data_IF_597080793996
#
_entry.id   IF_597080793996
#
_cell.length_a   1.000
_cell.length_b   1.000
_cell.length_c   1.000
_cell.angle_alpha   90.00
_cell.angle_beta   90.00
_cell.angle_gamma   90.00
#
_symmetry.space_group_name_H-M   'P 1'
#
loop_
_entity.id
_entity.type
_entity.pdbx_description
1 polymer ?
#
# COMPACT_ATOMS: atom_id res chain seq x y z
N UNK A 1 45.55 45.43 -40.49
CA UNK A 1 47.08 44.92 -40.30
C UNK A 1 47.49 44.50 -41.62
N UNK A 2 46.71 43.81 -43.07
CA UNK A 2 47.60 43.58 -43.85
C UNK A 2 47.40 44.50 -44.48
N UNK A 3 46.14 45.58 -45.09
CA UNK A 3 46.53 46.87 -45.43
C UNK A 3 47.27 47.97 -45.51
N UNK A 4 47.20 47.92 -43.82
CA UNK A 4 48.81 49.20 -43.57
C UNK A 4 49.86 48.24 -43.56
N UNK A 5 50.45 47.16 -43.47
CA UNK A 5 51.80 46.43 -43.64
C UNK A 5 51.86 46.52 -45.07
N UNK A 6 51.29 46.57 -46.08
CA UNK A 6 51.25 46.61 -47.47
C UNK A 6 51.48 48.15 -47.57
N UNK A 7 50.74 49.23 -46.85
CA UNK A 7 51.34 50.35 -47.15
C UNK A 7 52.48 50.97 -46.39
N UNK A 8 52.95 50.71 -45.23
CA UNK A 8 54.20 50.47 -44.67
C UNK A 8 55.46 50.08 -45.36
N UNK A 9 55.46 48.74 -46.40
CA UNK A 9 56.54 48.18 -47.01
C UNK A 9 57.27 47.36 -45.90
N UNK A 10 56.45 46.62 -44.93
CA UNK A 10 56.96 46.07 -43.92
C UNK A 10 56.85 44.64 -44.52
N UNK A 11 57.63 43.66 -44.73
CA UNK A 11 57.50 42.52 -45.70
C UNK A 11 57.62 41.43 -44.60
N UNK A 12 57.78 41.73 -42.93
CA UNK A 12 57.60 40.83 -41.54
C UNK A 12 56.64 40.86 -41.71
N UNK A 13 55.58 42.08 -41.22
CA UNK A 13 54.36 42.32 -40.89
C UNK A 13 53.63 41.82 -42.18
N UNK A 14 53.86 42.01 -43.60
CA UNK A 14 53.02 41.39 -43.97
C UNK A 14 52.90 39.66 -44.10
N UNK A 15 54.32 39.34 -43.89
CA UNK A 15 54.28 37.87 -43.94
C UNK A 15 53.47 37.26 -42.76
N UNK A 16 53.12 38.13 -41.09
CA UNK A 16 52.44 37.39 -40.50
C UNK A 16 51.10 37.97 -40.85
N UNK A 17 50.76 38.70 -41.18
CA UNK A 17 48.95 38.94 -41.47
C UNK A 17 48.42 38.27 -42.90
N UNK A 18 49.17 37.69 -43.77
CA UNK A 18 48.45 36.73 -44.35
C UNK A 18 48.64 35.43 -44.05
N UNK A 19 49.80 34.66 -42.99
CA UNK A 19 49.86 34.13 -42.64
C UNK A 19 48.69 33.36 -41.36
N UNK A 20 48.06 34.56 -40.54
CA UNK A 20 47.02 34.94 -39.92
C UNK A 20 45.94 34.56 -40.55
N UNK A 21 45.61 35.12 -41.83
CA UNK A 21 44.46 35.21 -43.00
C UNK A 21 44.74 33.67 -42.91
N UNK A 22 46.12 33.18 -43.62
CA UNK A 22 45.77 31.37 -43.30
C UNK A 22 44.90 30.83 -42.55
N UNK A 23 45.66 31.29 -41.48
CA UNK A 23 45.24 30.33 -40.06
C UNK A 23 43.43 30.67 -39.99
N UNK A 24 43.16 32.18 -40.09
CA UNK A 24 41.33 31.74 -40.43
C UNK A 24 40.77 31.23 -41.08
N UNK A 25 41.48 30.66 -42.38
CA UNK A 25 40.45 30.50 -43.49
C UNK A 25 40.51 28.69 -43.32
N UNK A 26 41.93 28.23 -42.84
CA UNK A 26 41.71 26.55 -42.65
C UNK A 26 40.71 26.47 -41.44
N UNK A 27 40.64 27.36 -40.56
CA UNK A 27 40.05 27.08 -39.05
C UNK A 27 37.96 27.07 -39.32
N UNK A 28 37.66 27.72 -40.31
CA UNK A 28 36.87 28.03 -41.40
C UNK A 28 36.54 26.82 -42.53
N UNK A 29 37.59 26.10 -42.53
CA UNK A 29 37.64 25.08 -43.71
C UNK A 29 37.42 25.84 -45.10
N UNK A 30 37.96 27.02 -45.10
CA UNK A 30 38.56 27.53 -46.31
C UNK A 30 39.28 27.08 -47.36
N UNK A 31 39.83 25.66 -47.54
CA UNK A 31 40.61 25.11 -47.95
C UNK A 31 41.86 25.65 -49.39
N UNK A 32 40.82 25.79 -50.02
CA UNK A 32 41.45 26.33 -51.53
C UNK A 32 41.94 27.73 -51.52
N UNK A 33 41.05 28.68 -51.05
CA UNK A 33 41.35 30.02 -50.64
C UNK A 33 42.74 30.19 -49.54
N UNK A 34 42.67 29.57 -48.32
CA UNK A 34 43.95 29.09 -47.79
C UNK A 34 45.06 28.87 -48.37
N UNK A 35 45.38 28.09 -49.16
CA UNK A 35 46.29 27.67 -50.03
C UNK A 35 46.74 28.36 -51.11
N UNK A 36 45.84 29.47 -51.86
CA UNK A 36 46.48 30.21 -52.67
C UNK A 36 46.54 31.76 -51.72
N UNK A 37 46.36 31.89 -50.64
CA UNK A 37 46.90 33.05 -49.92
C UNK A 37 48.15 32.48 -49.44
N UNK A 38 48.27 31.36 -49.06
CA UNK A 38 50.17 30.95 -48.51
C UNK A 38 50.70 30.91 -49.56
N UNK A 39 50.46 30.51 -50.73
CA UNK A 39 51.42 30.24 -52.32
C UNK A 39 51.87 31.64 -52.52
N UNK A 40 50.74 32.63 -52.43
CA UNK A 40 51.13 34.06 -52.55
C UNK A 40 52.04 34.95 -51.87
N UNK A 41 52.81 33.95 -50.49
CA UNK A 41 53.44 35.43 -49.31
C UNK A 41 54.76 34.96 -49.84
N UNK A 42 55.36 36.36 -50.30
CA UNK A 42 57.01 36.23 -49.84
C UNK A 42 57.82 36.26 -48.84
N UNK A 43 58.95 35.70 -49.08
CA UNK A 43 59.69 35.14 -48.07
C UNK A 43 60.85 35.12 -48.18
N UNK A 44 61.47 35.81 -49.47
CA UNK A 44 62.77 35.91 -50.33
C UNK A 44 63.38 36.99 -48.92
N UNK A 45 63.27 37.90 -48.51
CA UNK A 45 63.77 39.28 -47.69
C UNK A 45 63.22 39.09 -46.56
N UNK A 46 62.27 38.15 -46.08
CA UNK A 46 61.49 38.10 -44.70
C UNK A 46 62.97 37.44 -43.37
N UNK A 47 62.44 38.28 -42.78
CA UNK A 47 63.44 37.44 -41.21
C UNK A 47 63.35 36.57 -40.99
N UNK A 48 64.25 35.51 -39.80
CA UNK A 48 63.99 34.02 -39.48
C UNK A 48 62.87 33.90 -38.83
N UNK A 49 62.51 34.88 -38.49
CA UNK A 49 61.45 34.71 -37.33
C UNK A 49 59.96 34.17 -38.34
N UNK A 50 60.24 35.67 -39.39
CA UNK A 50 58.66 35.14 -40.67
C UNK A 50 59.00 33.91 -40.98
N UNK A 51 59.89 33.77 -41.80
CA UNK A 51 60.29 32.62 -42.04
C UNK A 51 59.69 31.26 -41.51
N UNK A 52 60.19 31.36 -40.22
CA UNK A 52 59.71 29.97 -39.05
C UNK A 52 58.01 30.02 -39.29
N UNK A 53 57.22 31.03 -39.17
CA UNK A 53 55.94 31.25 -38.81
C UNK A 53 55.29 31.23 -40.56
N UNK A 54 55.89 31.18 -41.59
CA UNK A 54 55.49 30.74 -42.43
C UNK A 54 55.68 28.95 -42.89
N UNK A 55 56.72 28.31 -42.87
CA UNK A 55 56.72 27.19 -42.80
C UNK A 55 56.02 26.46 -42.14
N UNK A 56 55.92 26.79 -40.40
CA UNK A 56 54.52 26.68 -39.65
C UNK A 56 53.55 26.73 -40.25
N UNK A 57 52.96 27.67 -40.86
CA UNK A 57 51.69 27.77 -41.18
C UNK A 57 51.51 26.84 -42.70
N UNK A 58 52.53 26.92 -43.64
CA UNK A 58 52.45 26.09 -44.83
C UNK A 58 52.24 24.74 -44.59
N UNK A 59 53.09 23.89 -43.06
CA UNK A 59 53.23 22.89 -42.49
C UNK A 59 51.67 22.10 -42.38
N UNK A 60 51.38 23.02 -41.35
CA UNK A 60 50.14 23.12 -40.99
C UNK A 60 49.05 22.87 -42.33
N UNK A 61 49.00 23.71 -43.21
CA UNK A 61 47.63 23.70 -43.97
C UNK A 61 47.45 22.49 -44.87
N UNK A 62 49.27 22.35 -45.15
CA UNK A 62 49.16 21.00 -46.36
C UNK A 62 48.38 19.57 -45.22
N UNK A 63 48.79 19.92 -44.22
CA UNK A 63 48.61 18.66 -43.26
C UNK A 63 46.80 18.43 -42.73
N UNK A 64 46.44 20.19 -42.83
CA UNK A 64 45.08 20.20 -42.05
C UNK A 64 44.05 20.07 -43.77
N UNK A 65 44.34 20.09 -44.92
CA UNK A 65 44.21 19.64 -46.00
C UNK A 65 43.98 17.69 -46.45
N UNK A 66 45.14 17.38 -45.70
CA UNK A 66 45.40 16.10 -45.64
C UNK A 66 44.00 15.15 -45.25
N UNK A 67 43.67 16.18 -43.43
CA UNK A 67 42.76 15.35 -42.88
C UNK A 67 41.58 15.31 -43.54
N UNK A 68 41.07 16.40 -44.33
CA UNK A 68 40.24 17.10 -44.81
C UNK A 68 39.64 16.01 -46.11
N UNK A 69 40.69 15.74 -46.71
CA UNK A 69 40.59 15.54 -48.36
C UNK A 69 40.43 13.97 -48.20
N UNK A 70 40.91 12.98 -46.93
CA UNK A 70 40.79 11.57 -47.25
C UNK A 70 40.38 10.76 -48.24
N UNK A 71 41.24 11.04 -49.26
CA UNK A 71 41.25 10.46 -50.74
C UNK A 71 42.54 10.48 -51.34
N UNK A 72 42.71 9.26 -51.52
CA UNK A 72 43.62 8.89 -52.24
C UNK A 72 44.24 8.85 -53.94
N UNK A 73 44.87 9.69 -54.53
CA UNK A 73 46.00 9.60 -54.23
C UNK A 73 46.33 11.37 -53.65
N UNK A 74 45.59 12.04 -53.15
CA UNK A 74 45.18 13.29 -53.23
C UNK A 74 46.03 14.05 -51.39
N UNK A 75 45.19 12.81 -50.61
CA UNK A 75 45.88 12.94 -49.06
C UNK A 75 47.06 12.89 -48.94
N UNK A 76 47.84 11.66 -49.48
CA UNK A 76 49.14 11.78 -49.71
C UNK A 76 50.07 12.90 -50.04
N UNK A 77 49.39 13.44 -51.18
CA UNK A 77 50.38 14.18 -52.15
C UNK A 77 50.26 15.52 -50.73
N UNK A 78 49.76 15.23 -49.97
CA UNK A 78 49.54 17.24 -49.02
C UNK A 78 50.02 16.37 -48.25
N UNK A 79 50.37 15.49 -47.43
CA UNK A 79 50.87 14.56 -46.51
C UNK A 79 52.35 15.22 -47.07
N UNK A 80 52.94 14.78 -48.51
CA UNK A 80 54.10 14.98 -48.91
C UNK A 80 54.81 16.57 -48.93
N UNK A 81 53.51 17.52 -49.34
CA UNK A 81 54.07 19.26 -49.14
C UNK A 81 54.49 19.03 -47.86
N UNK A 82 53.17 18.75 -47.00
CA UNK A 82 53.71 19.16 -45.38
C UNK A 82 55.13 18.58 -44.78
N UNK A 83 55.53 17.96 -45.46
CA UNK A 83 56.81 17.33 -44.83
C UNK A 83 57.89 17.73 -45.88
N UNK A 84 57.90 18.40 -46.56
CA UNK A 84 58.69 19.55 -47.22
C UNK A 84 58.67 20.14 -46.69
N UNK A 85 57.48 21.22 -46.29
CA UNK A 85 57.27 22.52 -45.66
C UNK A 85 58.22 21.81 -44.06
N UNK A 86 57.56 21.26 -43.19
CA UNK A 86 58.42 20.52 -41.91
C UNK A 86 59.85 20.51 -42.54
N UNK A 87 60.41 20.14 -43.77
CA UNK A 87 61.70 19.86 -43.62
C UNK A 87 62.46 21.16 -43.38
N UNK A 88 61.44 21.93 -43.90
CA UNK A 88 62.44 23.31 -44.52
C UNK A 88 62.11 24.06 -43.02
N UNK A 89 61.42 24.41 -41.97
CA UNK A 89 61.43 24.64 -40.87
C UNK A 89 62.46 24.32 -39.93
N UNK A 90 62.30 22.92 -39.64
CA UNK A 90 63.19 22.08 -38.80
C UNK A 90 64.84 22.50 -39.24
N UNK A 91 65.33 23.03 -40.52
CA UNK A 91 66.75 24.03 -40.63
C UNK A 91 66.68 25.20 -39.70
N UNK A 92 65.65 25.48 -39.54
CA UNK A 92 65.52 26.74 -38.78
C UNK A 92 65.12 26.05 -37.44
N UNK A 93 64.91 25.64 -36.72
CA UNK A 93 64.61 25.19 -35.40
C UNK A 93 65.82 24.40 -34.13
N UNK A 94 66.00 24.79 -33.63
CA UNK A 94 66.85 24.34 -32.27
C UNK A 94 66.21 22.99 -32.05
N UNK A 95 67.18 22.07 -32.46
CA UNK A 95 67.54 20.48 -31.83
C UNK A 95 66.56 20.52 -30.60
N UNK A 96 65.15 19.65 -30.50
CA UNK A 96 64.86 19.19 -29.06
C UNK A 96 64.33 20.48 -28.50
N UNK A 97 63.83 21.86 -28.77
CA UNK A 97 63.95 22.85 -28.31
C UNK A 97 61.75 22.54 -28.63
N UNK A 98 61.18 23.06 -28.00
CA UNK A 98 59.37 22.74 -28.03
C UNK A 98 58.81 23.07 -29.46
N UNK A 99 59.24 23.91 -30.24
CA UNK A 99 58.82 23.92 -31.81
C UNK A 99 59.44 23.09 -32.05
N UNK A 100 60.27 22.92 -32.34
CA UNK A 100 61.29 21.40 -33.00
C UNK A 100 60.54 19.98 -32.74
N UNK A 101 60.26 19.46 -31.42
CA UNK A 101 59.91 18.34 -31.00
C UNK A 101 57.99 18.68 -31.34
N UNK A 102 57.25 19.71 -31.77
CA UNK A 102 56.55 19.78 -32.17
C UNK A 102 56.15 19.56 -33.40
N UNK A 103 57.01 20.16 -33.95
CA UNK A 103 57.22 19.59 -35.96
C UNK A 103 57.40 18.32 -36.45
N UNK A 104 58.38 17.69 -35.47
CA UNK A 104 58.72 16.20 -35.97
C UNK A 104 57.50 15.47 -35.13
N UNK A 105 57.04 15.67 -34.39
CA UNK A 105 56.23 14.84 -33.83
C UNK A 105 55.07 14.77 -34.64
N UNK A 106 54.68 15.94 -35.87
CA UNK A 106 53.34 16.20 -36.35
C UNK A 106 53.84 15.82 -37.48
N UNK A 107 54.81 15.53 -37.79
CA UNK A 107 55.39 14.99 -39.28
C UNK A 107 55.56 13.25 -38.87
N UNK A 108 55.74 13.05 -37.81
CA UNK A 108 55.55 11.42 -37.66
C UNK A 108 54.58 11.00 -37.37
N UNK A 109 53.52 12.03 -37.12
CA UNK A 109 52.04 11.73 -36.71
C UNK A 109 51.54 11.13 -38.09
N UNK A 110 51.27 12.06 -39.57
CA UNK A 110 50.89 12.10 -40.63
C UNK A 110 51.63 11.23 -41.52
N UNK A 111 52.85 10.63 -41.10
CA UNK A 111 53.30 9.65 -41.45
C UNK A 111 53.00 8.63 -40.92
N UNK A 112 51.87 8.42 -40.72
CA UNK A 112 51.77 7.04 -39.44
C UNK A 112 52.64 6.25 -38.82
N UNK A 113 53.76 7.25 -38.38
CA UNK A 113 54.41 6.79 -36.96
C UNK A 113 54.49 7.05 -35.71
N UNK A 114 53.88 6.14 -35.62
CA UNK A 114 52.60 6.37 -34.29
C UNK A 114 53.61 6.44 -32.97
N UNK A 115 54.56 5.10 -32.87
CA UNK A 115 55.81 4.88 -31.90
C UNK A 115 56.58 6.10 -31.90
N UNK A 116 56.86 6.80 -32.85
CA UNK A 116 57.91 8.22 -32.78
C UNK A 116 57.55 9.06 -32.39
N UNK A 117 56.27 9.37 -32.65
CA UNK A 117 55.40 10.50 -32.29
C UNK A 117 55.22 10.56 -31.33
N UNK A 118 54.64 9.55 -30.69
CA UNK A 118 54.00 9.36 -29.32
C UNK A 118 55.45 9.52 -28.25
N UNK A 119 56.76 9.39 -28.43
CA UNK A 119 57.99 9.41 -27.98
C UNK A 119 58.35 10.97 -28.05
N UNK A 120 57.65 11.87 -29.19
CA UNK A 120 58.19 13.45 -29.45
C UNK A 120 57.16 13.79 -28.48
N UNK A 121 56.25 13.50 -28.89
CA UNK A 121 55.07 13.91 -28.03
C UNK A 121 54.97 14.20 -26.37
N UNK A 122 55.56 12.63 -25.90
CA UNK A 122 55.63 12.58 -24.71
C UNK A 122 56.61 13.33 -24.03
N UNK A 123 57.79 13.78 -24.43
CA UNK A 123 58.83 14.39 -24.38
C UNK A 123 58.40 16.08 -24.64
N UNK A 124 57.76 16.45 -25.39
CA UNK A 124 57.30 17.52 -25.41
C UNK A 124 56.21 17.96 -24.46
N UNK A 125 55.16 17.34 -24.02
CA UNK A 125 54.56 17.47 -22.72
C UNK A 125 55.26 17.55 -21.25
N UNK A 126 56.69 16.40 -21.40
CA UNK A 126 57.54 16.78 -20.27
C UNK A 126 57.55 18.30 -19.84
N UNK A 127 57.97 19.20 -21.00
CA UNK A 127 58.41 20.31 -20.63
C UNK A 127 57.61 21.23 -19.83
N UNK A 128 58.33 22.14 -18.93
CA UNK A 128 57.99 23.48 -18.59
C UNK A 128 56.78 24.78 -19.35
N UNK A 129 57.67 24.85 -20.70
CA UNK A 129 57.48 26.09 -21.33
C UNK A 129 56.35 25.43 -22.11
N UNK A 130 55.75 24.82 -22.28
CA UNK A 130 54.46 24.10 -23.31
C UNK A 130 53.05 25.01 -22.35
N UNK A 131 52.46 25.66 -23.37
CA UNK A 131 51.58 26.56 -23.38
C UNK A 131 49.98 25.37 -22.95
N UNK A 132 49.11 25.86 -22.59
CA UNK A 132 47.64 24.74 -22.76
C UNK A 132 47.12 25.12 -23.83
N UNK A 133 47.24 25.51 -24.91
CA UNK A 133 47.09 25.55 -26.52
C UNK A 133 47.94 24.18 -27.37
N UNK A 134 49.15 24.39 -27.06
CA UNK A 134 49.83 23.21 -27.52
C UNK A 134 49.47 22.08 -26.68
N UNK A 135 49.39 22.00 -25.61
CA UNK A 135 48.97 21.35 -24.38
C UNK A 135 47.84 20.09 -25.08
N UNK A 136 46.57 20.79 -25.31
CA UNK A 136 45.96 20.65 -25.79
C UNK A 136 45.75 20.03 -27.60
N UNK A 137 46.24 20.76 -27.91
CA UNK A 137 46.73 19.99 -29.49
C UNK A 137 47.66 18.49 -29.56
N UNK A 138 48.80 18.79 -28.95
CA UNK A 138 49.31 17.06 -28.55
C UNK A 138 48.82 16.12 -27.96
N UNK A 139 48.07 17.14 -26.77
CA UNK A 139 46.98 15.73 -25.98
C UNK A 139 46.05 15.13 -26.89
N UNK A 140 45.00 15.84 -27.64
CA UNK A 140 43.92 15.67 -29.03
C UNK A 140 44.77 14.43 -30.10
N UNK A 141 45.85 14.87 -30.19
CA UNK A 141 46.37 14.31 -31.63
C UNK A 141 47.44 12.55 -30.70
N UNK A 142 47.87 12.36 -29.25
CA UNK A 142 47.86 11.18 -28.69
C UNK A 142 46.40 10.28 -28.28
N UNK A 143 45.23 11.41 -28.29
CA UNK A 143 44.18 10.73 -28.38
C UNK A 143 43.60 10.22 -29.62
N UNK A 144 43.63 10.55 -30.50
CA UNK A 144 43.38 9.99 -31.72
C UNK A 144 44.26 8.88 -32.32
N UNK A 145 45.65 8.96 -31.97
CA UNK A 145 46.24 7.96 -32.13
C UNK A 145 45.98 6.76 -31.04
N UNK A 146 45.67 6.74 -30.01
CA UNK A 146 45.26 6.05 -29.23
C UNK A 146 43.82 4.86 -29.81
N UNK A 147 42.80 5.85 -30.18
CA UNK A 147 41.97 5.26 -30.65
C UNK A 147 42.27 4.26 -32.39
N UNK A 148 43.41 4.91 -33.11
CA UNK A 148 43.90 4.06 -34.17
C UNK A 148 44.11 2.87 -33.48
N UNK A 149 44.84 3.08 -32.57
CA UNK A 149 45.50 1.33 -31.77
C UNK A 149 44.26 0.72 -31.02
N UNK A 150 43.12 0.50 -30.96
CA UNK A 150 41.65 0.68 -30.15
C UNK A 150 42.85 0.53 -28.17
N UNK A 151 43.09 1.87 -28.10
CA UNK A 151 43.16 1.78 -26.72
C UNK A 151 42.24 3.04 -26.08
N UNK A 152 40.91 2.31 -26.01
CA UNK A 152 39.74 3.91 -25.94
C UNK A 152 40.06 4.30 -24.64
N UNK A 153 40.48 3.64 -23.54
CA UNK A 153 40.77 3.80 -22.10
C UNK A 153 41.77 5.12 -22.02
N UNK A 154 42.82 5.08 -22.70
CA UNK A 154 43.83 6.13 -23.18
C UNK A 154 43.49 7.17 -23.90
N UNK A 155 42.83 7.03 -24.82
CA UNK A 155 42.32 7.74 -26.07
C UNK A 155 41.11 8.77 -24.91
N UNK A 156 40.63 8.04 -24.49
CA UNK A 156 39.49 9.10 -23.75
C UNK A 156 39.93 10.32 -22.63
N UNK A 157 41.27 9.64 -21.86
CA UNK A 157 41.67 10.29 -21.09
C UNK A 157 43.17 11.65 -21.73
N UNK A 158 43.41 11.35 -22.94
CA UNK A 158 44.09 12.54 -23.57
C UNK A 158 42.80 13.13 -24.35
N UNK A 159 41.91 12.46 -24.93
CA UNK A 159 41.24 13.40 -25.40
C UNK A 159 40.24 14.53 -24.06
N UNK A 160 40.32 13.77 -23.10
CA UNK A 160 39.49 14.94 -21.99
C UNK A 160 40.52 15.93 -21.27
N UNK A 161 41.73 15.38 -21.21
CA UNK A 161 42.90 16.50 -20.82
C UNK A 161 43.10 17.70 -22.17
N UNK A 162 42.92 17.07 -23.44
CA UNK A 162 42.57 18.30 -24.37
C UNK A 162 41.59 18.90 -24.53
N UNK A 163 40.21 18.56 -24.38
CA UNK A 163 39.16 19.54 -23.72
C UNK A 163 39.14 20.29 -22.52
N UNK A 164 40.17 19.74 -21.92
CA UNK A 164 40.46 20.51 -20.49
C UNK A 164 41.41 21.64 -20.66
N UNK A 165 42.40 21.50 -21.74
CA UNK A 165 43.07 22.47 -21.74
C UNK A 165 42.66 24.02 -23.17
N UNK A 166 42.02 23.20 -24.11
CA UNK A 166 41.20 23.87 -24.72
C UNK A 166 40.43 24.99 -24.15
N UNK A 167 39.53 24.61 -23.01
CA UNK A 167 39.14 25.43 -22.09
C UNK A 167 39.90 26.62 -21.33
N UNK A 168 40.87 26.30 -20.56
CA UNK A 168 42.09 26.84 -19.97
C UNK A 168 42.46 27.84 -21.06
N UNK A 169 42.52 27.19 -22.21
CA UNK A 169 43.65 28.49 -23.31
C UNK A 169 42.17 29.28 -23.87
N UNK A 170 41.21 29.27 -23.63
CA UNK A 170 39.93 30.06 -23.82
C UNK A 170 39.72 29.63 -25.89
N UNK A 171 40.77 28.19 -25.90
CA UNK A 171 40.51 28.29 -27.56
C UNK A 171 39.07 27.03 -27.52
N UNK A 172 38.21 27.47 -28.10
CA UNK A 172 37.09 27.08 -28.83
C UNK A 172 37.35 26.14 -29.30
N UNK A 173 38.32 24.99 -29.60
CA UNK A 173 38.17 23.81 -30.75
C UNK A 173 37.24 22.66 -29.71
N UNK A 174 36.76 21.69 -30.99
CA UNK A 174 35.44 21.12 -30.51
C UNK A 174 35.90 19.99 -31.00
N UNK A 175 36.69 19.69 -31.43
CA UNK A 175 37.34 17.97 -31.89
C UNK A 175 37.35 16.91 -30.86
N UNK A 176 38.17 17.65 -30.15
CA UNK A 176 38.60 16.64 -28.98
C UNK A 176 37.27 16.34 -28.10
N UNK A 177 36.56 17.16 -27.87
CA UNK A 177 35.04 16.95 -27.39
C UNK A 177 34.37 16.47 -27.47
N UNK A 178 33.68 16.40 -29.04
CA UNK A 178 33.45 15.85 -30.02
C UNK A 178 33.82 14.09 -29.62
N UNK A 179 34.83 13.90 -29.98
CA UNK A 179 35.50 12.54 -30.45
C UNK A 179 35.47 11.86 -29.18
N UNK A 180 35.58 12.70 -27.50
CA UNK A 180 35.13 12.19 -26.48
C UNK A 180 33.75 11.60 -25.90
N UNK A 181 32.63 12.95 -26.82
CA UNK A 181 31.38 12.38 -26.74
C UNK A 181 31.00 10.83 -27.48
N UNK A 182 31.45 11.05 -28.42
CA UNK A 182 31.53 9.73 -29.39
C UNK A 182 32.02 8.32 -28.42
N UNK A 183 33.22 8.24 -27.77
CA UNK A 183 33.19 6.84 -26.86
C UNK A 183 32.55 7.11 -25.55
N UNK A 184 32.33 8.05 -24.89
CA UNK A 184 31.26 7.99 -24.25
C UNK A 184 29.84 7.95 -24.46
N UNK A 185 29.19 7.90 -25.13
CA UNK A 185 28.07 7.62 -25.89
C UNK A 185 28.40 5.29 -25.99
N UNK A 186 29.58 5.78 -26.79
CA UNK A 186 29.76 3.75 -27.00
C UNK A 186 29.96 3.18 -25.88
N UNK A 187 30.41 3.82 -24.69
CA UNK A 187 30.20 3.19 -23.69
C UNK A 187 28.98 3.38 -22.96
N UNK A 188 28.10 3.40 -23.12
CA UNK A 188 26.74 3.88 -22.69
C UNK A 188 26.92 5.52 -21.87
N UNK A 189 27.65 6.16 -21.81
CA UNK A 189 27.05 7.63 -20.58
C UNK A 189 26.74 8.61 -21.42
N UNK A 190 25.51 8.23 -21.83
CA UNK A 190 24.49 9.14 -22.94
C UNK A 190 24.43 10.51 -22.30
N UNK A 191 24.58 10.17 -21.20
CA UNK A 191 24.08 12.00 -20.46
C UNK A 191 25.34 12.76 -20.68
N UNK A 192 26.75 12.14 -20.66
CA UNK A 192 27.92 13.31 -20.71
C UNK A 192 28.24 13.26 -22.16
N UNK A 193 27.96 12.40 -22.67
CA UNK A 193 28.03 12.37 -23.97
C UNK A 193 27.16 13.45 -24.79
N UNK A 194 26.20 13.55 -24.37
CA UNK A 194 25.00 14.65 -24.72
C UNK A 194 25.77 16.00 -24.31
N UNK A 195 26.00 16.44 -23.56
CA UNK A 195 26.34 17.72 -22.86
C UNK A 195 27.66 17.97 -23.73
N UNK A 196 28.52 17.11 -24.12
CA UNK A 196 30.17 17.07 -24.46
C UNK A 196 29.59 17.25 -25.84
N UNK A 197 28.80 16.68 -26.32
CA UNK A 197 28.62 16.64 -28.27
C UNK A 197 27.76 18.49 -28.47
N UNK A 198 26.19 18.73 -27.31
CA UNK A 198 26.10 20.08 -27.20
C UNK A 198 27.00 21.12 -27.51
N UNK A 199 27.79 20.68 -26.59
CA UNK A 199 29.14 22.11 -26.46
C UNK A 199 29.59 22.30 -27.34
N UNK A 200 30.36 21.03 -27.83
CA UNK A 200 31.03 21.30 -29.18
C UNK A 200 30.09 21.68 -30.47
N UNK A 201 28.99 21.53 -30.52
CA UNK A 201 28.02 22.36 -31.51
C UNK A 201 28.50 23.88 -31.33
N UNK A 202 27.83 24.32 -30.05
CA UNK A 202 27.96 25.48 -30.01
C UNK A 202 29.40 26.39 -29.72
N UNK A 203 30.36 25.56 -29.85
CA UNK A 203 31.80 26.38 -29.80
C UNK A 203 31.86 26.00 -31.51
N UNK A 204 31.32 25.29 -32.07
CA UNK A 204 31.56 25.11 -33.53
C UNK A 204 30.74 26.23 -34.46
N UNK A 205 30.04 26.57 -34.08
CA UNK A 205 28.64 27.89 -34.62
C UNK A 205 29.34 29.29 -34.24
N UNK A 206 29.93 29.05 -32.66
CA UNK A 206 30.36 30.08 -32.42
C UNK A 206 31.49 30.64 -33.27
N UNK A 207 32.40 30.13 -33.58
CA UNK A 207 33.76 30.59 -34.60
C UNK A 207 32.98 30.37 -36.35
N UNK A 208 32.40 29.90 -36.39
CA UNK A 208 31.74 29.66 -37.98
C UNK A 208 32.29 28.44 -38.63
N UNK A 209 33.07 27.82 -37.81
CA UNK A 209 33.29 26.38 -38.37
C UNK A 209 32.27 25.38 -39.29
N UNK A 210 32.19 25.64 -40.03
CA UNK A 210 31.29 24.92 -41.19
C UNK A 210 30.89 23.45 -40.73
N UNK A 211 32.34 23.13 -41.13
CA UNK A 211 32.63 21.57 -41.25
C UNK A 211 32.53 21.17 -40.50
N UNK A 212 33.40 21.41 -39.23
CA UNK A 212 33.35 20.90 -37.60
C UNK A 212 31.23 20.83 -37.19
N UNK A 213 30.40 21.86 -37.70
CA UNK A 213 29.11 21.69 -37.44
C UNK A 213 28.62 20.64 -38.50
N UNK A 214 28.80 19.95 -39.32
CA UNK A 214 28.64 18.82 -40.21
C UNK A 214 29.10 17.90 -39.12
N UNK A 215 30.15 17.41 -38.96
CA UNK A 215 30.61 16.12 -38.34
C UNK A 215 29.70 15.98 -36.96
N UNK A 216 29.48 17.42 -36.14
CA UNK A 216 28.92 17.35 -34.76
C UNK A 216 27.50 16.84 -35.22
N UNK A 217 26.68 17.05 -36.20
CA UNK A 217 25.61 16.72 -36.84
C UNK A 217 25.16 15.75 -37.29
N UNK A 218 26.24 14.98 -37.46
CA UNK A 218 26.04 13.47 -38.23
C UNK A 218 26.04 12.39 -36.61
N UNK A 219 26.21 13.14 -35.50
CA UNK A 219 25.72 12.42 -34.24
C UNK A 219 25.11 12.46 -33.25
N UNK A 220 24.89 13.86 -33.06
CA UNK A 220 24.31 14.99 -32.45
C UNK A 220 22.53 14.08 -32.23
N UNK A 221 22.01 13.90 -33.26
CA UNK A 221 20.76 13.15 -33.32
C UNK A 221 20.41 11.79 -32.92
N UNK A 222 21.45 11.02 -32.84
CA UNK A 222 21.86 9.64 -32.08
C UNK A 222 21.20 9.47 -30.87
N UNK A 223 22.68 9.97 -30.54
CA UNK A 223 22.71 10.58 -28.90
C UNK A 223 21.39 11.10 -28.06
N UNK A 224 20.87 11.97 -28.83
CA UNK A 224 19.67 13.00 -28.37
C UNK A 224 19.01 11.74 -28.61
N UNK A 225 18.19 11.03 -29.94
CA UNK A 225 17.21 9.73 -29.86
C UNK A 225 17.79 9.04 -28.51
N UNK A 226 18.82 8.37 -28.01
CA UNK A 226 18.87 7.58 -27.49
C UNK A 226 18.62 8.06 -25.83
N UNK A 227 19.13 9.45 -25.81
CA UNK A 227 18.52 10.31 -24.38
C UNK A 227 17.12 10.08 -24.07
N UNK A 228 16.09 9.85 -25.27
CA UNK A 228 14.89 10.08 -25.59
C UNK A 228 13.86 8.97 -24.71
N UNK A 229 14.85 7.88 -26.13
CA UNK A 229 14.66 6.42 -25.31
C UNK A 229 15.15 5.84 -24.00
N UNK A 230 15.83 6.32 -23.48
CA UNK A 230 16.00 5.96 -22.11
C UNK A 230 14.75 6.63 -20.91
N UNK A 231 14.96 8.37 -21.35
CA UNK A 231 13.66 8.97 -20.66
C UNK A 231 12.46 8.27 -20.84
N UNK A 232 12.24 8.24 -21.85
CA UNK A 232 10.80 7.37 -21.86
C UNK A 232 10.30 6.02 -21.25
N UNK A 233 11.30 5.47 -21.46
CA UNK A 233 11.62 3.64 -20.52
C UNK A 233 11.08 4.04 -18.96
N UNK A 234 11.98 5.35 -18.17
CA UNK A 234 11.53 5.80 -17.14
C UNK A 234 10.49 6.47 -16.56
N UNK A 235 10.00 7.04 -17.50
CA UNK A 235 8.62 7.39 -17.84
C UNK A 235 7.18 6.60 -17.49
N UNK A 236 7.67 5.44 -18.29
CA UNK A 236 6.75 4.62 -19.07
C UNK A 236 6.33 3.74 -16.99
N UNK A 237 7.88 3.37 -16.83
CA UNK A 237 7.97 2.80 -15.37
C UNK A 237 7.35 3.24 -14.63
N UNK A 238 7.90 4.76 -14.37
CA UNK A 238 7.32 5.73 -13.10
C UNK A 238 5.35 5.74 -13.00
N UNK A 239 5.19 5.65 -14.65
CA UNK A 239 3.41 5.17 -14.55
C UNK A 239 2.51 4.34 -14.58
N UNK A 240 3.62 3.43 -14.39
CA UNK A 240 3.39 2.02 -13.97
C UNK A 240 2.98 1.76 -12.57
N UNK A 241 4.37 2.14 -12.06
CA UNK A 241 4.28 2.02 -10.31
C UNK A 241 3.15 2.75 -9.63
N UNK A 242 2.47 4.19 -10.85
CA UNK A 242 1.64 4.82 -10.10
C UNK A 242 0.35 3.96 -10.43
N UNK A 243 -0.12 3.30 -11.52
CA UNK A 243 -1.15 2.93 -11.42
C UNK A 243 -0.92 1.55 -10.51
N UNK A 244 0.13 0.47 -10.59
CA UNK A 244 -0.24 0.10 -9.71
C UNK A 244 -0.32 -0.10 -7.80
N UNK A 245 0.11 1.67 -7.75
CA UNK A 245 -0.28 2.30 -6.44
C UNK A 245 -1.46 2.26 -5.91
N UNK A 246 -2.37 2.68 -6.80
CA UNK A 246 -3.76 3.50 -6.99
C UNK A 246 -4.05 1.61 -6.97
N UNK A 247 -4.05 0.71 -7.40
CA UNK A 247 -4.50 -0.03 -7.45
C UNK A 247 -4.83 -0.86 -5.89
N UNK A 248 -3.35 -1.14 -5.54
CA UNK A 248 -3.22 -1.26 -3.99
C UNK A 248 -4.14 -0.30 -2.68
N UNK A 249 -4.43 1.21 -3.10
CA UNK A 249 -5.23 1.93 -2.45
C UNK A 249 -6.74 1.58 -2.65
N UNK A 250 -7.29 1.48 -4.10
CA UNK A 250 -8.33 0.44 -4.15
C UNK A 250 -8.68 -0.60 -3.47
N UNK A 251 -7.77 -1.72 -3.56
CA UNK A 251 -7.65 -3.20 -3.08
C UNK A 251 -8.34 -2.80 -0.89
N UNK A 252 -7.40 -1.73 -1.09
CA UNK A 252 -7.75 -1.32 0.58
C UNK A 252 -8.52 -0.67 1.17
N UNK A 253 -8.87 0.19 0.44
CA UNK A 253 -10.85 0.23 0.48
C UNK A 253 -11.67 -0.44 0.82
N UNK A 254 -11.44 -1.44 -0.49
CA UNK A 254 -12.40 -2.54 -0.81
C UNK A 254 -12.48 -3.70 0.87
N UNK A 255 -11.08 -3.70 0.79
CA UNK A 255 -11.14 -4.83 2.03
C UNK A 255 -11.51 -3.94 3.16
N UNK A 256 -11.09 -2.76 3.23
CA UNK A 256 -11.70 -2.17 4.54
C UNK A 256 -13.18 -1.83 4.84
N UNK A 257 -13.94 -1.79 3.67
CA UNK A 257 -15.22 -1.94 3.81
C UNK A 257 -15.63 -3.17 3.67
N UNK A 258 -15.14 -4.51 3.01
CA UNK A 258 -15.41 -5.56 3.84
C UNK A 258 -15.67 -6.05 4.90
N UNK A 259 -14.51 -5.30 5.75
CA UNK A 259 -14.18 -5.88 7.14
C UNK A 259 -15.03 -5.02 8.31
N UNK A 260 -15.25 -3.49 7.82
CA UNK A 260 -16.98 -3.05 8.43
C UNK A 260 -18.21 -3.56 8.17
N UNK A 261 -18.44 -4.12 6.80
CA UNK A 261 -19.89 -5.15 6.74
C UNK A 261 -19.87 -6.24 7.62
N UNK A 262 -18.52 -6.94 7.77
CA UNK A 262 -18.33 -8.50 8.47
C UNK A 262 -18.40 -8.12 9.94
N UNK A 263 -17.81 -6.82 10.22
CA UNK A 263 -17.68 -6.45 11.82
C UNK A 263 -19.57 -6.25 12.55
N UNK A 264 -20.02 -5.23 11.12
CA UNK A 264 -21.41 -4.70 11.89
C UNK A 264 -22.44 -5.95 11.76
N UNK A 265 -22.38 -7.43 10.50
CA UNK A 265 -23.13 -8.35 11.09
C UNK A 265 -23.05 -9.12 12.36
N UNK A 266 -21.53 -9.39 12.93
CA UNK A 266 -21.11 -9.87 13.98
C UNK A 266 -22.15 -9.43 14.86
N UNK A 267 -22.14 -7.72 14.97
CA UNK A 267 -22.15 -6.79 16.51
C UNK A 267 -23.76 -7.53 16.87
N UNK A 268 -24.87 -7.39 14.90
CA UNK A 268 -25.98 -7.95 15.55
C UNK A 268 -26.49 -9.39 15.50
N UNK A 269 -25.53 -10.28 15.40
CA UNK A 269 -25.75 -11.34 15.56
C UNK A 269 -25.09 -11.81 17.34
N UNK A 270 -24.40 -10.78 17.74
CA UNK A 270 -23.59 -11.36 19.35
C UNK A 270 -25.10 -10.16 20.13
N UNK A 271 -25.91 -8.99 19.82
CA UNK A 271 -26.58 -8.17 20.58
C UNK A 271 -27.78 -9.57 20.17
N UNK A 272 -28.17 -10.71 19.42
CA UNK A 272 -29.22 -11.41 19.63
C UNK A 272 -28.89 -12.29 20.48
N UNK A 273 -27.53 -13.01 20.58
CA UNK A 273 -26.71 -13.87 21.03
C UNK A 273 -27.34 -13.61 22.76
N UNK A 274 -26.99 -12.63 22.94
CA UNK A 274 -26.99 -11.77 24.15
C UNK A 274 -28.42 -11.07 24.78
N UNK A 275 -29.47 -10.81 23.97
CA UNK A 275 -31.31 -10.83 24.44
C UNK A 275 -31.77 -12.14 24.27
N UNK A 276 -31.22 -13.32 23.44
CA UNK A 276 -31.99 -14.85 23.94
C UNK A 276 -31.27 -15.04 25.29
N UNK A 277 -29.88 -15.29 25.58
CA UNK A 277 -29.63 -15.25 26.94
C UNK A 277 -30.45 -15.00 28.06
N UNK A 278 -30.71 -13.51 27.75
CA UNK A 278 -30.98 -13.16 29.02
C UNK A 278 -32.18 -13.56 29.39
N UNK A 279 -33.45 -13.54 27.81
CA UNK A 279 -35.22 -14.18 28.19
C UNK A 279 -34.87 -15.66 28.55
N UNK A 280 -33.71 -16.69 28.31
CA UNK A 280 -33.70 -18.05 28.71
C UNK A 280 -33.18 -17.82 30.13
N UNK A 281 -32.20 -16.77 30.79
CA UNK A 281 -32.12 -16.44 32.14
C UNK A 281 -33.23 -16.10 32.80
N UNK A 282 -33.74 -15.29 32.36
CA UNK A 282 -35.50 -14.81 33.46
C UNK A 282 -36.55 -16.28 32.90
N UNK A 283 -36.76 -16.89 31.91
CA UNK A 283 -37.17 -18.26 32.33
C UNK A 283 -37.48 -19.25 33.31
N UNK A 284 -36.02 -19.13 33.05
CA UNK A 284 -35.09 -20.61 33.75
C UNK A 284 -35.54 -20.19 35.73
N UNK A 285 -35.24 -18.72 35.77
CA UNK A 285 -35.63 -18.22 37.02
C UNK A 285 -37.02 -18.02 37.37
N UNK A 286 -37.76 -18.09 36.80
CA UNK A 286 -39.87 -18.39 37.07
C UNK A 286 -39.93 -20.00 36.89
N UNK A 287 -39.04 -20.59 36.27
CA UNK A 287 -39.06 -22.55 36.36
C UNK A 287 -38.65 -22.58 37.84
N UNK A 288 -37.30 -22.42 38.06
CA UNK A 288 -37.23 -22.31 39.43
C UNK A 288 -38.27 -22.16 40.80
N UNK A 289 -38.60 -21.15 40.98
CA UNK A 289 -39.75 -20.60 41.53
C UNK A 289 -40.69 -21.23 41.77
N UNK A 290 -41.64 -21.73 40.67
CA UNK A 290 -42.22 -22.20 40.50
C UNK A 290 -42.01 -24.20 40.70
N UNK A 291 -40.74 -24.66 40.59
CA UNK A 291 -40.38 -25.69 41.17
C UNK A 291 -40.34 -25.76 42.83
N UNK A 292 -39.90 -24.85 43.06
CA UNK A 292 -39.77 -24.75 45.03
C UNK A 292 -41.27 -24.77 45.48
N UNK A 293 -42.19 -23.95 44.88
CA UNK A 293 -43.46 -23.64 45.05
C UNK A 293 -44.14 -25.01 45.31
N UNK A 294 -44.13 -25.62 44.27
CA UNK A 294 -44.63 -27.14 43.87
C UNK A 294 -43.49 -28.41 45.45
N UNK A 295 -42.63 -27.83 45.75
CA UNK A 295 -41.92 -29.05 46.63
C UNK A 295 -42.62 -28.84 47.76
N UNK A 296 -42.54 -27.57 48.19
CA UNK A 296 -43.20 -27.10 49.24
C UNK A 296 -44.23 -27.91 49.58
N UNK A 297 -45.05 -27.59 48.52
CA UNK A 297 -46.70 -28.49 48.41
C UNK A 297 -46.50 -29.94 48.45
N UNK A 298 -45.48 -30.14 48.06
CA UNK A 298 -45.56 -31.46 48.00
C UNK A 298 -45.40 -33.12 49.25
N UNK A 299 -44.01 -31.39 49.84
CA UNK A 299 -43.85 -31.92 51.80
C UNK A 299 -45.14 -31.42 52.25
N UNK A 300 -46.08 -30.21 52.43
CA UNK A 300 -47.39 -30.11 53.04
C UNK A 300 -47.78 -31.12 52.92
N UNK A 301 -48.66 -31.99 52.02
CA UNK A 301 -49.22 -32.60 51.49
C UNK A 301 -49.15 -34.08 51.96
N UNK A 302 -47.47 -34.40 52.33
CA UNK A 302 -46.82 -35.69 52.83
C UNK A 302 -47.33 -35.54 54.56
N UNK A 303 -47.16 -34.26 54.89
CA UNK A 303 -47.37 -33.96 56.57
C UNK A 303 -48.90 -33.63 56.71
N UNK A 304 -49.59 -33.61 55.75
CA UNK A 304 -51.35 -33.90 56.07
C UNK A 304 -51.68 -35.34 56.43
N UNK A 305 -51.00 -36.01 55.26
CA UNK A 305 -51.53 -37.69 55.60
C UNK A 305 -50.42 -38.87 56.96
N UNK A 306 -49.83 -38.14 57.16
CA UNK A 306 -48.76 -38.17 58.01
C UNK A 306 -49.69 -38.37 59.77
N UNK A 307 -50.57 -37.11 60.01
CA UNK A 307 -50.95 -36.72 60.88
C UNK A 307 -52.17 -37.40 60.75
N UNK A 308 -53.10 -37.24 59.38
CA UNK A 308 -53.94 -38.24 59.40
C UNK A 308 -54.10 -39.84 60.07
N UNK A 309 -53.16 -40.74 59.44
CA UNK A 309 -52.69 -42.23 59.61
C UNK A 309 -52.53 -41.92 61.32
N UNK A 310 -51.88 -41.07 62.17
CA UNK A 310 -51.45 -40.83 63.66
C UNK A 310 -53.44 -40.59 63.87
N UNK A 311 -54.14 -40.08 63.41
CA UNK A 311 -55.11 -40.51 64.13
C UNK A 311 -55.87 -41.55 63.84
N UNK A 312 -56.02 -42.28 62.88
CA UNK A 312 -56.45 -43.74 62.93
C UNK A 312 -55.96 -44.45 63.99
N UNK A 313 -54.61 -44.52 63.71
CA UNK A 313 -53.85 -44.62 64.87
C UNK A 313 -53.92 -44.90 66.59
N UNK A 314 -54.26 -44.31 66.68
CA UNK A 314 -55.27 -43.29 68.28
C UNK A 314 -56.40 -43.69 68.09
N UNK A 315 -57.35 -44.08 67.52
CA UNK A 315 -58.20 -44.45 67.44
C UNK A 315 -58.62 -46.10 67.63
N UNK A 316 -57.77 -46.39 66.74
CA UNK A 316 -57.51 -48.19 67.03
C UNK A 316 -57.06 -48.21 68.07
N UNK A 317 -56.15 -47.76 68.78
CA UNK A 317 -55.40 -48.17 70.18
C UNK A 317 -56.74 -48.07 70.72
N UNK A 318 -57.63 -46.94 70.81
CA UNK A 318 -58.53 -46.78 72.01
C UNK A 318 -59.73 -47.57 71.67
N UNK A 319 -60.06 -48.49 70.31
CA UNK A 319 -60.89 -49.72 70.52
C UNK A 319 -60.49 -50.63 70.75
N UNK A 320 -59.40 -51.11 71.11
CA UNK A 320 -58.54 -51.90 71.17
C UNK A 320 -58.54 -52.23 72.22
N UNK A 321 -57.55 -51.39 73.42
CA UNK A 321 -58.14 -51.00 74.33
C UNK A 321 -59.60 -51.27 75.15
N UNK A 322 -60.26 -50.42 74.65
CA UNK A 322 -61.69 -50.33 75.18
C UNK A 322 -62.70 -52.07 75.12
N UNK A 323 -62.51 -52.52 73.97
CA UNK A 323 -62.66 -53.86 73.72
C UNK A 323 -61.98 -55.00 74.89
N UNK A 324 -60.72 -54.77 75.01
CA UNK A 324 -59.89 -55.80 76.10
C UNK A 324 -60.35 -55.41 77.43
N UNK A 325 -60.93 -54.33 77.76
CA UNK A 325 -61.12 -54.12 79.15
C UNK A 325 -63.22 -54.08 79.10
N UNK A 326 -63.62 -54.85 78.53
CA UNK A 326 -65.00 -55.10 78.05
C UNK A 326 -65.54 -53.87 78.43
N UNK A 327 -65.26 -52.69 78.21
CA UNK A 327 -65.84 -51.46 78.23
C UNK A 327 -66.68 -51.20 77.27
N UNK A 328 -67.57 -52.09 77.03
CA UNK A 328 -68.74 -51.97 75.48
C UNK A 328 -69.64 -50.66 75.48
N UNK A 329 -69.96 -50.14 76.95
CA UNK A 329 -70.67 -49.23 76.67
C UNK A 329 -70.05 -48.24 76.48
N UNK A 330 -68.86 -47.79 76.99
CA UNK A 330 -68.16 -46.70 77.15
C UNK A 330 -67.59 -47.04 75.94
N UNK A 331 -67.08 -47.40 75.10
CA UNK A 331 -66.74 -47.68 73.38
C UNK A 331 -67.57 -47.15 72.33
N UNK A 332 -69.52 -47.52 73.10
CA UNK A 332 -70.33 -46.94 72.14
C UNK A 332 -70.49 -45.55 72.36
N UNK A 333 -70.27 -45.09 73.45
CA UNK A 333 -70.29 -43.47 73.82
C UNK A 333 -68.86 -42.45 73.10
N UNK A 334 -68.11 -43.50 73.15
CA UNK A 334 -66.93 -42.79 72.73
C UNK A 334 -67.15 -42.51 70.92
N UNK A 335 -67.75 -43.62 70.17
CA UNK A 335 -67.97 -43.51 68.99
C UNK A 335 -69.29 -42.61 68.58
N UNK A 336 -68.69 -41.25 68.83
CA UNK A 336 -69.52 -40.24 68.29
C UNK A 336 -69.83 -39.43 66.98
N UNK A 337 -70.72 -39.84 66.32
CA UNK A 337 -71.17 -38.66 65.17
C UNK A 337 -70.30 -37.63 65.07
N UNK A 338 -70.67 -36.58 66.41
CA UNK A 338 -70.09 -35.75 66.02
C UNK A 338 -68.44 -35.04 65.94
N UNK A 339 -67.53 -36.71 66.49
CA UNK A 339 -66.45 -36.25 66.32
C UNK A 339 -66.23 -36.33 64.59
N UNK A 340 -66.70 -37.28 63.53
CA UNK A 340 -66.56 -37.20 62.24
C UNK A 340 -67.02 -36.36 61.62
N UNK A 341 -67.99 -35.37 62.05
CA UNK A 341 -68.33 -34.08 61.61
C UNK A 341 -67.56 -33.19 61.76
N UNK A 342 -66.42 -33.37 62.78
CA UNK A 342 -65.64 -32.38 63.06
C UNK A 342 -64.30 -32.67 62.34
N UNK A 343 -64.00 -33.90 62.49
CA UNK A 343 -62.70 -34.22 61.30
C UNK A 343 -62.78 -33.87 60.22
N UNK A 344 -64.03 -33.99 59.45
CA UNK A 344 -64.66 -33.58 58.19
C UNK A 344 -64.38 -32.39 57.54
N UNK A 345 -64.66 -31.46 59.21
CA UNK A 345 -64.30 -29.79 58.88
C UNK A 345 -63.12 -29.46 59.55
N UNK A 346 -62.77 -30.29 60.14
CA UNK A 346 -60.57 -30.11 59.92
C UNK A 346 -60.33 -30.51 58.50
N UNK A 347 -60.42 -31.68 57.73
CA UNK A 347 -60.25 -31.78 56.49
C UNK A 347 -60.52 -30.85 55.17
N UNK A 348 -61.49 -29.96 55.30
CA UNK A 348 -61.97 -29.34 54.83
C UNK A 348 -61.19 -27.73 55.20
N UNK A 349 -61.07 -27.16 55.93
CA UNK A 349 -60.06 -26.51 56.53
C UNK A 349 -58.92 -26.43 55.63
N UNK A 350 -58.04 -27.94 56.04
CA UNK A 350 -56.81 -28.17 55.91
C UNK A 350 -56.53 -28.29 53.57
N UNK A 351 -57.97 -28.52 53.39
CA UNK A 351 -57.94 -28.54 51.90
C UNK A 351 -57.86 -26.85 51.65
N UNK A 352 -58.72 -26.04 51.61
CA UNK A 352 -58.92 -24.72 51.92
C UNK A 352 -57.50 -24.06 51.98
N UNK A 353 -56.91 -24.47 52.99
CA UNK A 353 -55.15 -23.75 53.46
C UNK A 353 -54.52 -24.09 52.64
N UNK A 354 -54.38 -25.40 52.16
CA UNK A 354 -54.18 -25.88 50.70
C UNK A 354 -54.00 -25.62 49.29
N UNK A 355 -54.99 -25.32 49.27
CA UNK A 355 -55.56 -24.99 47.69
C UNK A 355 -55.21 -23.55 47.70
N UNK A 356 -55.56 -22.14 48.58
CA UNK A 356 -55.52 -21.42 48.73
C UNK A 356 -53.84 -20.75 48.60
N UNK A 357 -52.72 -21.88 49.26
CA UNK A 357 -51.38 -21.59 49.22
C UNK A 357 -50.74 -21.89 47.54
N UNK A 358 -51.65 -22.63 47.14
CA UNK A 358 -51.26 -22.90 45.56
C UNK A 358 -51.96 -21.82 44.52
N UNK A 359 -52.94 -21.81 44.66
CA UNK A 359 -53.52 -20.67 43.71
C UNK A 359 -54.79 -19.40 44.93
N UNK A 360 -53.09 -18.51 45.97
CA UNK A 360 -53.30 -17.49 46.50
C UNK A 360 -54.82 -16.23 45.85
N UNK A 361 -54.73 -15.94 44.82
CA UNK A 361 -55.79 -15.35 44.07
C UNK A 361 -57.03 -15.86 43.51
N UNK A 362 -57.27 -17.59 43.85
CA UNK A 362 -58.15 -18.00 43.55
C UNK A 362 -59.55 -17.74 43.79
N UNK A 363 -59.74 -17.15 44.89
CA UNK A 363 -61.24 -16.81 45.81
C UNK A 363 -61.47 -14.96 44.68
N UNK A 364 -60.47 -14.53 45.23
CA UNK A 364 -60.65 -12.85 43.73
C UNK A 364 -61.03 -13.11 42.17
N UNK A 365 -60.24 -14.03 41.50
CA UNK A 365 -60.27 -14.21 40.66
C UNK A 365 -61.57 -15.34 39.95
N UNK A 366 -62.20 -15.88 40.71
CA UNK A 366 -63.74 -16.94 40.79
C UNK A 366 -64.13 -15.73 41.61
N UNK A 367 -64.24 -15.35 41.69
CA UNK A 367 -65.79 -14.36 42.18
C UNK A 367 -65.76 -12.90 40.54
N UNK A 368 -65.10 -13.09 40.20
CA UNK A 368 -65.09 -11.76 39.34
C UNK A 368 -65.88 -12.84 37.95
N UNK A 369 -66.00 -14.23 38.47
CA UNK A 369 -67.06 -14.15 37.35
C UNK A 369 -68.22 -13.73 37.51
N UNK A 370 -68.91 -13.37 38.55
CA UNK A 370 -70.08 -13.41 39.03
C UNK A 370 -70.29 -11.78 38.80
N UNK A 371 -71.63 -11.30 39.04
CA UNK A 371 -72.10 -9.57 38.54
C UNK A 371 -71.80 -9.06 39.88
N UNK A 372 -71.48 -7.93 40.15
CA UNK A 372 -71.04 -7.30 41.78
C UNK A 372 -72.39 -6.95 42.38
N UNK A 373 -72.75 -8.00 43.92
CA UNK A 373 -73.87 -7.47 44.45
C UNK A 373 -74.10 -9.01 44.29
N UNK A 374 -74.40 -10.33 44.12
CA UNK A 374 -74.36 -11.18 44.32
C UNK A 374 -74.02 -12.33 45.52
N UNK A 375 -72.79 -12.01 45.57
CA UNK A 375 -72.06 -13.20 46.73
C UNK A 375 -72.08 -12.59 47.97
N UNK A 376 -72.42 -13.65 48.40
CA UNK A 376 -73.00 -13.80 50.08
C UNK A 376 -71.32 -13.74 51.29
N UNK A 377 -70.33 -13.68 50.17
CA UNK A 377 -69.04 -14.21 50.97
C UNK A 377 -68.26 -13.06 51.50
N UNK A 378 -68.13 -12.79 52.49
CA UNK A 378 -67.40 -11.74 53.20
C UNK A 378 -65.73 -11.66 52.88
N UNK A 379 -65.05 -10.86 52.30
CA UNK A 379 -63.48 -10.98 51.38
C UNK A 379 -62.80 -11.01 53.11
N UNK A 380 -63.05 -10.98 54.31
CA UNK A 380 -62.12 -11.31 55.57
C UNK A 380 -62.47 -12.85 55.49
N UNK A 381 -62.73 -13.56 54.79
CA UNK A 381 -62.81 -15.43 54.92
C UNK A 381 -61.71 -15.79 54.63
N UNK A 382 -60.24 -16.91 54.84
CA UNK A 382 -59.89 -17.27 54.74
C UNK A 382 -60.16 -18.83 54.50
N UNK A 383 -61.33 -19.02 54.21
CA UNK A 383 -61.86 -20.23 53.58
C UNK A 383 -62.68 -20.55 52.60
N UNK A 384 -63.12 -21.83 51.96
CA UNK A 384 -63.76 -21.90 50.66
C UNK A 384 -65.29 -22.15 51.03
N UNK A 385 -66.18 -21.21 50.09
CA UNK A 385 -67.24 -22.17 50.60
C UNK A 385 -67.77 -23.50 49.71
N UNK A 386 -68.69 -24.50 50.02
CA UNK A 386 -69.43 -25.55 49.65
C UNK A 386 -69.24 -25.40 48.00
N UNK A 387 -69.26 -24.32 47.21
CA UNK A 387 -69.40 -24.01 45.66
C UNK A 387 -68.31 -23.91 45.69
N UNK A 388 -67.42 -23.37 46.34
CA UNK A 388 -66.01 -23.03 46.18
C UNK A 388 -64.65 -23.84 45.68
N UNK A 389 -65.28 -24.58 46.99
CA UNK A 389 -64.72 -26.22 46.87
C UNK A 389 -64.72 -27.30 45.58
N UNK A 390 -66.21 -27.44 45.38
CA UNK A 390 -66.34 -27.91 43.83
C UNK A 390 -65.26 -27.52 42.31
N UNK A 391 -65.66 -25.96 42.70
CA UNK A 391 -64.52 -25.95 41.19
C UNK A 391 -63.19 -25.73 41.70
N UNK A 392 -62.85 -25.46 43.04
CA UNK A 392 -61.54 -25.92 43.77
C UNK A 392 -60.77 -27.34 42.94
N UNK A 393 -62.02 -28.24 43.02
CA UNK A 393 -61.61 -29.59 43.04
C UNK A 393 -61.23 -29.79 41.39
N UNK A 394 -62.27 -28.87 40.35
CA UNK A 394 -61.93 -28.81 39.17
C UNK A 394 -60.78 -28.54 38.76
N UNK A 395 -60.57 -27.30 39.32
CA UNK A 395 -59.34 -26.34 39.23
C UNK A 395 -58.04 -27.46 39.49
N UNK A 396 -57.95 -28.48 40.17
CA UNK A 396 -57.02 -29.23 40.92
C UNK A 396 -56.90 -30.61 39.66
N UNK A 397 -57.55 -30.65 38.69
CA UNK A 397 -58.42 -31.78 38.02
C UNK A 397 -58.95 -32.90 37.79
N UNK A 398 -59.71 -32.68 39.17
CA UNK A 398 -60.98 -33.63 39.74
C UNK A 398 -62.09 -33.05 38.84
N UNK A 399 -62.31 -33.90 37.67
CA UNK A 399 -63.61 -33.63 37.36
C UNK A 399 -64.89 -34.13 37.18
N UNK A 400 -64.50 -35.44 37.26
CA UNK A 400 -65.48 -36.16 38.13
C UNK A 400 -66.65 -35.93 38.83
N UNK A 401 -67.74 -35.71 38.86
CA UNK A 401 -68.78 -35.41 39.67
C UNK A 401 -68.76 -36.73 41.12
N UNK A 402 -68.43 -37.83 40.72
CA UNK A 402 -68.11 -38.74 41.77
C UNK A 402 -67.39 -38.55 42.68
N UNK A 403 -66.29 -38.46 42.17
CA UNK A 403 -65.28 -38.29 43.30
C UNK A 403 -65.29 -36.85 43.76
N UNK A 404 -65.75 -35.80 43.23
CA UNK A 404 -66.33 -34.72 43.92
C UNK A 404 -67.03 -34.51 44.99
N UNK A 405 -68.50 -35.84 44.96
CA UNK A 405 -69.11 -36.35 46.14
C UNK A 405 -68.37 -37.05 46.96
N UNK A 406 -67.49 -38.01 47.01
CA UNK A 406 -67.24 -38.69 47.70
C UNK A 406 -66.32 -37.57 48.74
N UNK A 407 -65.48 -36.39 48.35
CA UNK A 407 -64.59 -35.61 48.97
C UNK A 407 -65.38 -34.75 49.48
N UNK A 408 -66.59 -34.20 49.33
CA UNK A 408 -67.70 -33.38 49.98
C UNK A 408 -68.15 -33.78 50.70
N UNK A 409 -68.75 -35.86 50.37
CA UNK A 409 -69.69 -36.31 51.25
C UNK A 409 -70.93 -35.72 51.03
N UNK A 410 -71.08 -35.63 49.52
CA UNK A 410 -72.78 -35.52 49.55
C UNK A 410 -72.99 -36.56 48.11
N UNK A 411 -74.19 -36.33 47.77
CA UNK A 411 -74.50 -37.03 46.70
C UNK A 411 -74.28 -36.19 45.55
N UNK A 412 -74.49 -36.97 44.43
CA UNK A 412 -74.00 -36.92 43.14
C UNK A 412 -74.67 -35.62 42.59
N UNK A 413 -76.48 -35.83 42.90
CA UNK A 413 -76.99 -35.28 42.50
C UNK A 413 -77.10 -33.70 43.45
N UNK A 414 -76.78 -33.70 44.62
CA UNK A 414 -76.42 -32.63 45.55
C UNK A 414 -75.15 -31.91 44.47
N UNK A 415 -74.24 -32.40 44.08
CA UNK A 415 -72.89 -31.60 43.40
C UNK A 415 -73.59 -31.46 42.01
N UNK A 416 -74.04 -32.08 41.31
CA UNK A 416 -74.30 -31.39 40.17
C UNK A 416 -75.93 -30.30 40.41
N UNK A 417 -76.29 -30.09 41.36
CA UNK A 417 -77.54 -29.30 41.88
C UNK A 417 -76.15 -27.95 42.13
N UNK A 418 -75.32 -28.29 42.85
CA UNK A 418 -74.64 -27.44 43.23
C UNK A 418 -73.47 -26.55 41.68
N UNK A 419 -73.58 -27.11 41.24
CA UNK A 419 -72.24 -27.08 39.79
C UNK A 419 -73.51 -25.93 39.26
N UNK A 420 -74.64 -26.39 38.65
CA UNK A 420 -75.84 -26.11 37.84
C UNK A 420 -76.11 -24.42 38.52
N UNK A 421 -76.19 -24.17 40.01
CA UNK A 421 -76.74 -23.30 40.26
C UNK A 421 -75.87 -22.08 40.26
N UNK A 422 -74.35 -22.58 40.22
CA UNK A 422 -73.38 -21.75 40.51
C UNK A 422 -73.12 -20.76 38.93
N UNK A 423 -73.14 -21.99 37.91
CA UNK A 423 -72.61 -21.53 36.15
C UNK A 423 -73.93 -20.81 35.91
N UNK A 424 -75.25 -21.16 36.33
CA UNK A 424 -76.76 -19.94 36.01
C UNK A 424 -76.31 -18.96 36.74
N UNK A 425 -75.48 -18.52 37.72
CA UNK A 425 -75.26 -17.29 38.39
C UNK A 425 -74.26 -16.22 37.73
N UNK A 426 -73.20 -16.97 37.56
CA UNK A 426 -72.01 -17.06 36.36
C UNK A 426 -72.53 -15.97 35.21
N UNK A 427 -71.82 -14.88 34.91
CA UNK A 427 -72.03 -13.88 33.32
C UNK A 427 -71.16 -14.81 32.33
N UNK A 428 -70.33 -15.98 32.90
CA UNK A 428 -69.92 -16.85 31.57
C UNK A 428 -70.60 -17.85 31.83
N UNK A 429 -70.73 -18.42 29.61
CA UNK A 429 -71.52 -19.28 29.51
C UNK A 429 -71.00 -20.89 30.49
N UNK A 430 -72.47 -21.68 30.37
CA UNK A 430 -72.39 -22.63 31.34
C UNK A 430 -71.70 -23.95 30.67
N UNK A 431 -70.59 -24.17 29.48
CA UNK A 431 -70.18 -24.62 28.67
C UNK A 431 -68.81 -24.33 29.15
N UNK A 432 -68.38 -23.11 29.25
CA UNK A 432 -67.28 -22.33 29.18
C UNK A 432 -66.65 -21.89 30.73
N UNK A 433 -67.96 -22.83 31.22
CA UNK A 433 -67.63 -22.33 33.16
C UNK A 433 -66.02 -22.79 33.28
N UNK A 434 -66.53 -24.17 33.50
CA UNK A 434 -65.16 -24.96 34.20
C UNK A 434 -63.55 -25.40 33.62
N UNK A 435 -63.82 -24.16 31.94
CA UNK A 435 -62.16 -23.79 31.31
C UNK A 435 -62.04 -22.54 31.85
N UNK A 436 -62.84 -21.83 32.33
CA UNK A 436 -62.27 -20.67 32.92
C UNK A 436 -61.76 -20.95 34.32
N UNK A 437 -62.53 -21.49 35.19
CA UNK A 437 -61.88 -22.24 36.38
C UNK A 437 -60.73 -22.36 36.33
N UNK A 438 -60.20 -23.22 35.54
CA UNK A 438 -59.15 -24.22 35.14
C UNK A 438 -57.82 -22.88 35.01
N UNK A 439 -58.46 -21.63 33.77
CA UNK A 439 -57.46 -20.34 34.01
C UNK A 439 -56.94 -20.00 35.37
N UNK A 440 -58.12 -19.94 36.13
CA UNK A 440 -58.09 -19.32 37.64
C UNK A 440 -57.02 -19.81 38.24
#
# INVERSE_FOLDING_TARGET
MNHLAHELHDINAQVEGQCNIVFCLLSAGLFNEASETLDSIDIHRASLASRKLYFTTASRCYFDMADFTHANPYMDRYIEKGCVYTDSLLQYLTRGSRDWLYAVGMKEMKLRHYDRCSMYFKQLLARKDVDNHMRAIVSSSLGWMSLYKKHDEEAIGYLAQAAICDNQSVTRETTALCTLARLLYQKGDIQRATEYVRQSLENANFYGARQRVIEVSGILPIIEQDRYSVMEGQRNALAMATVVALLFVLALLVFTWFVRKQMKKLKQARNVIANRKAELEEMNGRLREVNTIKDEYIGQSFYANAEYINHVEKLYRTIDQKIAARQYHDLRLSLKESELIAERKSMFSDFDKTFLNLFPNFIERYNSLFIEGETKANDKQKSLTTEMRIFALIRLGITDSERIAKFLNYSIHTINTYKTRVKNKSWVDNDQFEARIMEI
#
